data_IF_756251437424
#
_entry.id   IF_756251437424
#
_cell.length_a   1.000
_cell.length_b   1.000
_cell.length_c   1.000
_cell.angle_alpha   90.00
_cell.angle_beta   90.00
_cell.angle_gamma   90.00
#
_symmetry.space_group_name_H-M   'P 1'
#
loop_
_entity.id
_entity.type
_entity.pdbx_description
1 polymer ?
#
# COMPACT_ATOMS: atom_id res chain seq x y z
N UNK A 1 41.45 2.46 28.42
CA UNK A 1 41.15 2.13 26.79
C UNK A 1 39.61 0.89 27.12
N UNK A 2 39.79 -0.15 27.84
CA UNK A 2 38.48 -0.96 27.75
C UNK A 2 37.36 -0.20 28.26
N UNK A 3 36.73 0.71 29.06
CA UNK A 3 35.92 1.63 29.70
C UNK A 3 35.50 2.07 28.26
N UNK A 4 36.01 2.61 27.13
CA UNK A 4 35.78 2.93 25.73
C UNK A 4 35.56 2.27 25.47
N UNK A 5 35.68 0.98 25.00
CA UNK A 5 35.27 0.12 24.03
C UNK A 5 34.37 -0.48 24.51
N UNK A 6 33.65 -1.09 25.83
CA UNK A 6 32.58 -1.53 26.18
C UNK A 6 31.64 -0.39 25.94
N UNK A 7 31.72 1.27 26.25
CA UNK A 7 30.37 1.62 26.06
C UNK A 7 30.35 2.18 24.53
N UNK A 8 31.50 2.04 23.57
CA UNK A 8 31.09 2.17 22.24
C UNK A 8 30.70 0.93 21.50
N UNK A 9 30.99 -0.49 21.93
CA UNK A 9 30.25 -1.61 22.11
C UNK A 9 28.33 -1.55 22.25
N UNK A 10 28.15 -1.09 23.24
CA UNK A 10 27.07 -1.24 24.07
C UNK A 10 25.97 0.19 23.00
N UNK A 11 26.68 0.97 22.61
CA UNK A 11 26.27 2.56 22.03
C UNK A 11 25.83 1.50 20.29
N UNK A 12 26.86 0.66 19.69
CA UNK A 12 26.18 0.49 18.68
C UNK A 12 25.13 -0.91 18.55
N UNK A 13 24.92 -1.20 20.01
CA UNK A 13 24.48 -2.46 20.07
C UNK A 13 22.76 -2.11 20.44
N UNK A 14 22.66 -0.66 21.07
CA UNK A 14 21.75 -0.34 21.10
C UNK A 14 21.36 0.22 20.09
N UNK A 15 21.92 0.69 19.03
CA UNK A 15 21.17 1.41 17.95
C UNK A 15 20.70 0.41 16.58
N UNK A 16 21.80 -0.48 16.91
CA UNK A 16 21.60 -1.51 16.01
C UNK A 16 19.86 -2.66 16.48
N UNK A 17 19.90 -2.33 18.17
CA UNK A 17 18.12 -2.87 18.46
C UNK A 17 17.32 -1.62 17.96
N UNK A 18 17.36 -0.69 18.37
CA UNK A 18 16.27 0.81 17.48
C UNK A 18 16.04 0.52 16.36
N UNK A 19 17.14 0.06 15.58
CA UNK A 19 17.04 -0.22 14.17
C UNK A 19 16.06 -1.29 13.14
N UNK A 20 16.47 -2.34 14.28
CA UNK A 20 15.89 -3.54 14.01
C UNK A 20 14.30 -3.33 14.63
N UNK A 21 13.92 -2.78 15.76
CA UNK A 21 12.59 -2.76 16.03
C UNK A 21 11.77 -1.76 15.13
N UNK A 22 12.51 -0.79 14.64
CA UNK A 22 11.96 0.04 13.48
C UNK A 22 11.20 0.02 12.30
N UNK A 23 12.30 -1.45 12.43
CA UNK A 23 12.33 -1.98 10.84
C UNK A 23 10.86 -3.22 10.83
N UNK A 24 11.21 -3.71 12.35
CA UNK A 24 10.16 -4.49 12.63
C UNK A 24 8.98 -3.75 12.43
N UNK A 25 8.40 -2.77 13.21
CA UNK A 25 7.42 -1.69 12.94
C UNK A 25 6.96 -1.29 12.03
N UNK A 26 7.85 -0.99 11.21
CA UNK A 26 7.48 -0.76 9.57
C UNK A 26 6.56 -1.96 8.78
N UNK A 27 7.34 -2.93 9.15
CA UNK A 27 6.89 -4.72 8.68
C UNK A 27 5.17 -4.66 9.23
N UNK A 28 5.56 -4.76 10.12
CA UNK A 28 4.03 -5.18 10.94
C UNK A 28 3.02 -4.01 10.68
N UNK A 29 3.65 -2.75 9.94
CA UNK A 29 2.36 -1.86 9.55
C UNK A 29 1.88 -1.99 8.24
N UNK A 30 2.85 -2.24 7.10
CA UNK A 30 2.54 -2.94 5.75
C UNK A 30 1.82 -4.52 6.09
N UNK A 31 1.89 -4.97 6.69
CA UNK A 31 0.55 -6.42 6.99
C UNK A 31 -0.69 -5.44 7.83
N UNK A 32 -0.46 -4.84 8.30
CA UNK A 32 -1.45 -4.87 8.96
C UNK A 32 -2.23 -3.59 7.71
N UNK A 33 -2.02 -2.86 7.49
CA UNK A 33 -2.51 -2.02 6.35
C UNK A 33 -2.95 -3.21 5.16
N UNK A 34 -2.10 -3.76 4.68
CA UNK A 34 -2.65 -5.03 3.98
C UNK A 34 -3.78 -5.62 4.29
N UNK A 35 -3.83 -6.24 5.55
CA UNK A 35 -5.09 -6.90 6.27
C UNK A 35 -6.38 -6.14 6.08
N UNK A 36 -6.34 -4.50 6.34
CA UNK A 36 -7.38 -4.10 6.58
C UNK A 36 -7.50 -3.97 5.77
N UNK A 37 -7.40 -3.23 4.79
CA UNK A 37 -8.00 -3.23 3.38
C UNK A 37 -8.42 -4.73 2.72
N UNK A 38 -7.93 -5.87 2.49
CA UNK A 38 -8.62 -7.02 2.46
C UNK A 38 -9.87 -7.48 3.25
N UNK A 39 -10.00 -7.43 4.32
CA UNK A 39 -11.39 -7.17 5.26
C UNK A 39 -12.10 -6.16 4.84
N UNK A 40 -11.86 -4.63 4.16
CA UNK A 40 -12.47 -3.89 4.01
C UNK A 40 -13.25 -4.12 2.57
N UNK A 41 -12.33 -4.90 1.61
CA UNK A 41 -12.85 -5.40 0.27
C UNK A 41 -14.00 -6.15 -0.26
N UNK A 42 -13.40 -7.15 1.34
CA UNK A 42 -14.95 -8.33 0.97
C UNK A 42 -16.13 -7.61 1.70
N UNK A 43 -15.85 -7.12 2.94
CA UNK A 43 -17.01 -6.70 3.59
C UNK A 43 -17.73 -6.05 2.70
N UNK A 44 -17.45 -5.07 1.55
CA UNK A 44 -17.99 -4.42 0.10
C UNK A 44 -18.47 -5.19 -0.72
N UNK A 45 -17.39 -6.27 -0.79
CA UNK A 45 -18.13 -6.80 -1.85
C UNK A 45 -19.10 -7.91 -2.02
N UNK A 46 -19.57 -8.46 -0.58
CA UNK A 46 -20.33 -9.17 0.11
C UNK A 46 -21.53 -8.29 0.13
N UNK A 47 -21.92 -6.64 0.13
CA UNK A 47 -22.24 -5.80 0.54
C UNK A 47 -22.87 -5.60 -1.24
N UNK A 48 -22.25 -6.37 -2.24
CA UNK A 48 -22.34 -5.74 -3.44
C UNK A 48 -21.96 -4.24 -4.30
N UNK A 49 -20.98 -3.67 -3.24
CA UNK A 49 -20.47 -2.43 -3.71
C UNK A 49 -18.93 -2.56 -4.27
N UNK A 50 -19.15 -2.63 -5.35
CA UNK A 50 -17.91 -3.54 -6.25
C UNK A 50 -17.22 -1.93 -6.38
N UNK A 51 -17.53 -0.64 -6.36
CA UNK A 51 -17.30 0.42 -6.70
C UNK A 51 -16.24 0.55 -5.16
N UNK A 52 -17.23 0.56 -4.34
CA UNK A 52 -16.44 0.52 -3.12
C UNK A 52 -14.83 -0.19 -2.55
N UNK A 53 -15.35 -1.56 -3.00
CA UNK A 53 -14.57 -2.58 -2.93
C UNK A 53 -12.82 -2.26 -3.51
N UNK A 54 -13.08 -1.79 -5.05
CA UNK A 54 -12.17 -1.14 -6.15
C UNK A 54 -11.38 -0.38 -5.27
N UNK A 55 -12.15 1.04 -4.90
CA UNK A 55 -11.73 1.66 -4.14
C UNK A 55 -10.92 1.66 -2.75
N UNK A 56 -11.10 0.95 -1.98
CA UNK A 56 -10.93 0.34 -0.80
C UNK A 56 -9.52 -0.49 -0.89
N UNK A 57 -9.23 -1.12 -2.03
CA UNK A 57 -8.17 -1.75 -2.62
C UNK A 57 -7.10 -0.84 -2.67
N UNK A 58 -7.50 0.01 -3.98
CA UNK A 58 -6.53 0.81 -4.40
C UNK A 58 -5.96 1.82 -3.14
N UNK A 59 -6.64 2.37 -2.47
CA UNK A 59 -6.24 3.22 -1.71
C UNK A 59 -5.05 2.31 -0.14
N UNK A 60 -5.91 1.46 -0.22
CA UNK A 60 -4.78 0.49 0.90
C UNK A 60 -3.79 0.00 0.21
N UNK A 61 -3.40 -0.02 -1.26
CA UNK A 61 -2.31 -0.31 -1.80
C UNK A 61 -1.40 0.54 -1.90
N UNK A 62 -1.87 1.76 -1.55
CA UNK A 62 -1.05 3.28 -1.56
C UNK A 62 -0.45 3.41 -0.37
N UNK A 63 -1.48 2.87 0.31
CA UNK A 63 -0.79 3.02 1.98
C UNK A 63 0.16 1.76 2.37
N UNK A 64 0.02 0.58 1.87
CA UNK A 64 1.04 0.08 1.52
C UNK A 64 2.36 0.32 1.51
N UNK A 65 2.18 0.65 0.08
CA UNK A 65 3.41 0.94 -0.80
C UNK A 65 4.21 2.48 -0.04
N UNK A 66 3.44 3.28 0.23
CA UNK A 66 4.10 4.36 1.31
C UNK A 66 5.11 3.98 2.68
N UNK A 67 4.02 2.69 3.50
CA UNK A 67 5.05 2.08 4.10
C UNK A 67 6.24 1.31 4.25
N UNK A 68 6.30 0.77 2.18
CA UNK A 68 6.96 -0.14 1.90
C UNK A 68 8.18 0.50 1.63
N UNK A 69 8.07 1.77 1.13
CA UNK A 69 9.25 2.51 0.68
C UNK A 69 9.95 3.33 1.60
N UNK A 70 8.84 3.52 2.71
CA UNK A 70 9.70 3.77 4.26
C UNK A 70 10.41 2.89 5.23
N UNK A 71 9.98 2.04 4.45
CA UNK A 71 10.88 0.73 5.53
C UNK A 71 12.00 0.36 4.56
N UNK A 72 12.21 0.63 3.22
CA UNK A 72 13.35 0.46 2.43
C UNK A 72 14.37 1.45 2.33
N UNK A 73 13.85 3.06 2.55
CA UNK A 73 14.66 3.78 3.01
C UNK A 73 15.48 3.73 4.45
N UNK A 74 14.43 3.10 5.49
CA UNK A 74 15.20 2.74 6.75
C UNK A 74 16.32 1.98 6.32
N UNK A 75 15.96 0.73 5.94
CA UNK A 75 17.34 -0.30 5.69
C UNK A 75 18.57 0.35 5.25
N UNK A 76 18.21 1.29 3.77
CA UNK A 76 19.65 1.91 3.15
C UNK A 76 19.97 2.85 4.03
N UNK A 77 19.08 3.59 5.03
CA UNK A 77 20.25 4.14 5.50
C UNK A 77 20.73 3.72 7.15
N UNK A 78 20.32 2.76 7.57
CA UNK A 78 20.75 1.82 8.16
C UNK A 78 22.24 1.30 7.88
N UNK A 79 22.04 0.66 6.54
CA UNK A 79 22.74 -0.12 5.82
C UNK A 79 24.16 0.75 5.68
N UNK A 80 23.92 2.59 5.65
CA UNK A 80 24.91 3.64 4.69
C UNK A 80 25.47 3.62 6.48
N UNK A 81 24.84 3.65 7.18
CA UNK A 81 25.56 4.01 8.78
C UNK A 81 26.59 3.21 9.47
N UNK A 82 26.25 1.61 8.78
CA UNK A 82 27.07 0.77 8.85
C UNK A 82 29.03 1.37 8.80
N UNK A 83 30.06 0.89 9.39
CA UNK A 83 31.14 1.69 9.23
C UNK A 83 32.29 0.74 9.64
N UNK A 84 33.62 0.41 9.13
CA UNK A 84 34.67 -0.31 9.74
C UNK A 84 34.61 -1.46 7.97
N UNK A 85 35.59 -1.86 8.45
CA UNK A 85 36.38 -2.91 7.44
C UNK A 85 36.45 -4.40 8.01
N UNK A 86 35.66 -4.95 8.69
CA UNK A 86 35.66 -6.24 9.82
C UNK A 86 34.67 -7.12 8.95
N UNK A 87 34.98 -7.95 8.78
CA UNK A 87 34.38 -9.24 8.22
C UNK A 87 32.53 -9.31 9.18
N UNK A 88 32.61 -8.80 10.20
CA UNK A 88 30.88 -8.38 10.65
C UNK A 88 30.62 -7.72 10.18
N UNK A 89 31.15 -6.33 9.79
CA UNK A 89 30.51 -5.27 9.44
C UNK A 89 29.87 -5.45 7.71
N UNK A 90 31.51 -6.38 7.07
CA UNK A 90 30.59 -6.84 5.79
C UNK A 90 29.80 -8.01 5.58
N UNK A 91 29.34 -8.82 6.45
CA UNK A 91 28.39 -9.42 7.06
C UNK A 91 26.81 -8.60 6.99
N UNK A 92 26.88 -7.88 7.90
CA UNK A 92 25.84 -7.22 8.01
C UNK A 92 25.48 -6.50 6.86
N UNK A 93 26.26 -5.51 6.53
CA UNK A 93 26.23 -5.10 4.94
C UNK A 93 25.91 -5.90 4.28
N UNK A 94 25.65 -7.01 4.15
CA UNK A 94 25.11 -8.43 2.72
C UNK A 94 23.87 -8.34 3.65
N UNK A 95 23.30 -8.24 4.78
CA UNK A 95 22.26 -8.77 5.44
C UNK A 95 21.39 -7.56 5.33
N UNK A 96 21.57 -6.54 5.28
CA UNK A 96 21.04 -5.08 5.00
C UNK A 96 20.70 -5.40 3.24
N UNK A 97 21.78 -5.50 2.30
CA UNK A 97 21.38 -5.57 1.21
C UNK A 97 20.40 -6.77 0.51
N UNK A 98 20.43 -7.51 1.33
CA UNK A 98 19.08 -8.80 0.98
C UNK A 98 18.10 -8.65 1.41
N UNK A 99 17.63 -7.57 2.37
CA UNK A 99 16.80 -7.33 2.87
C UNK A 99 16.15 -6.26 2.20
N UNK A 100 16.85 -4.86 1.80
CA UNK A 100 16.72 -3.88 0.94
C UNK A 100 15.94 -5.15 -0.47
N UNK A 101 16.73 -5.94 -1.14
CA UNK A 101 16.89 -6.39 -2.37
C UNK A 101 15.32 -7.21 -2.54
N UNK A 102 14.95 -7.91 -1.23
CA UNK A 102 13.66 -8.54 -0.78
C UNK A 102 12.41 -7.19 -0.58
N UNK A 103 12.93 -6.25 0.31
CA UNK A 103 11.65 -5.37 0.07
C UNK A 103 11.28 -4.58 -0.93
N UNK A 104 12.33 -4.46 -1.86
CA UNK A 104 12.02 -3.62 -3.60
C UNK A 104 11.36 -4.84 -4.18
N UNK A 105 11.75 -6.23 -4.02
CA UNK A 105 10.79 -6.86 -4.61
C UNK A 105 9.10 -7.07 -4.42
N UNK A 106 9.23 -6.81 -2.76
CA UNK A 106 7.80 -6.80 -2.50
C UNK A 106 6.94 -5.25 -3.26
N UNK A 107 7.75 -4.11 -2.84
CA UNK A 107 7.82 -3.03 -3.24
C UNK A 107 6.74 -2.77 -4.67
N UNK A 108 7.74 -3.76 -5.62
CA UNK A 108 7.27 -3.66 -7.36
C UNK A 108 6.03 -4.79 -7.46
N UNK A 109 6.03 -5.58 -6.27
CA UNK A 109 4.56 -6.99 -6.45
C UNK A 109 3.06 -5.36 -5.88
N UNK A 110 3.70 -4.96 -5.04
CA UNK A 110 2.49 -3.77 -4.25
C UNK A 110 2.33 -2.87 -5.51
N UNK A 111 3.15 -2.12 -6.22
CA UNK A 111 2.90 -1.08 -7.10
C UNK A 111 2.10 -1.49 -8.45
N UNK A 112 2.86 -3.26 -8.84
CA UNK A 112 1.94 -3.64 -10.24
C UNK A 112 0.45 -4.21 -9.71
N UNK A 113 0.39 -4.31 -8.44
CA UNK A 113 -1.27 -4.84 -7.63
C UNK A 113 -2.11 -3.34 -7.82
N UNK A 114 -1.34 -2.13 -7.40
CA UNK A 114 -1.99 -0.93 -7.46
C UNK A 114 -2.38 -0.49 -8.69
N UNK A 115 -1.84 -0.54 -10.07
CA UNK A 115 -2.05 -0.54 -11.42
C UNK A 115 -3.46 -0.81 -11.51
N UNK A 116 -3.24 -2.69 -11.26
CA UNK A 116 -4.40 -3.45 -11.60
C UNK A 116 -5.64 -3.06 -10.74
N UNK A 117 -5.17 -2.75 -9.63
CA UNK A 117 -6.56 -1.93 -9.07
C UNK A 117 -6.94 -1.14 -9.48
N UNK A 118 -6.26 0.36 -9.50
CA UNK A 118 -6.76 1.62 -10.51
C UNK A 118 -7.65 0.96 -12.00
N UNK A 119 -6.97 0.19 -12.63
CA UNK A 119 -8.31 -0.37 -13.80
C UNK A 119 -8.86 -1.06 -13.57
N UNK A 120 -9.04 -1.69 -12.55
CA UNK A 120 -10.62 -2.22 -11.88
C UNK A 120 -11.14 -1.05 -11.49
N UNK A 121 -10.29 0.40 -10.58
CA UNK A 121 -11.45 0.95 -10.44
C UNK A 121 -12.03 1.85 -11.64
N UNK A 122 -11.18 2.23 -12.37
CA UNK A 122 -11.38 2.70 -13.83
C UNK A 122 -12.69 2.47 -14.46
N UNK A 123 -12.71 1.33 -14.80
CA UNK A 123 -13.51 0.45 -15.34
C UNK A 123 -15.08 0.38 -14.77
N UNK A 124 -14.77 0.43 -13.17
CA UNK A 124 -16.19 0.26 -12.56
C UNK A 124 -16.72 1.62 -12.90
N UNK A 125 -16.10 2.92 -12.40
CA UNK A 125 -16.40 4.02 -12.45
C UNK A 125 -16.47 4.38 -13.98
N UNK A 126 -16.29 3.80 -15.42
CA UNK A 126 -16.87 4.15 -16.28
C UNK A 126 -18.03 3.67 -16.54
N UNK A 127 -18.40 2.41 -16.00
CA UNK A 127 -19.55 1.75 -15.90
C UNK A 127 -20.78 2.11 -15.23
N UNK A 128 -20.65 2.77 -13.86
CA UNK A 128 -21.22 3.55 -13.20
C UNK A 128 -21.72 5.11 -14.06
N UNK A 129 -20.80 5.72 -14.62
CA UNK A 129 -21.51 6.66 -14.96
C UNK A 129 -22.27 6.34 -16.43
N UNK A 130 -21.46 5.52 -17.01
CA UNK A 130 -22.56 4.94 -18.08
C UNK A 130 -24.22 4.74 -18.21
N UNK A 131 -23.99 3.91 -16.87
CA UNK A 131 -25.43 3.40 -16.31
C UNK A 131 -26.62 4.65 -15.73
N UNK A 132 -25.89 5.83 -15.09
CA UNK A 132 -26.07 6.66 -14.83
C UNK A 132 -26.85 7.72 -16.11
N UNK A 133 -26.06 7.62 -17.15
CA UNK A 133 -26.29 8.26 -18.44
C UNK A 133 -27.46 7.71 -18.96
N UNK A 134 -27.63 6.47 -18.94
CA UNK A 134 -28.55 5.88 -20.08
C UNK A 134 -29.93 5.88 -18.89
N UNK A 135 -29.51 5.69 -17.66
CA UNK A 135 -31.08 5.71 -16.40
C UNK A 135 -31.46 7.42 -16.80
N UNK A 136 -30.63 8.40 -16.56
CA UNK A 136 -31.11 9.94 -17.15
C UNK A 136 -31.88 9.87 -18.57
N UNK A 137 -31.47 8.96 -19.43
CA UNK A 137 -31.69 9.30 -20.61
C UNK A 137 -33.22 8.60 -20.96
N UNK A 138 -33.74 7.26 -19.71
CA UNK A 138 -34.74 6.73 -19.80
C UNK A 138 -35.55 7.32 -19.15
N UNK A 139 -34.99 8.17 -18.14
CA UNK A 139 -36.41 9.05 -16.93
C UNK A 139 -36.68 10.11 -18.27
N UNK A 140 -35.80 10.93 -19.13
CA UNK A 140 -36.26 11.70 -19.50
C UNK A 140 -36.87 11.54 -20.66
N UNK A 141 -36.93 9.99 -21.52
CA UNK A 141 -37.46 10.01 -22.27
C UNK A 141 -39.16 9.19 -22.01
N UNK A 142 -39.24 8.50 -20.38
CA UNK A 142 -40.05 8.27 -19.53
C UNK A 142 -41.12 9.79 -19.55
N UNK A 143 -40.66 10.87 -19.03
CA UNK A 143 -41.38 12.49 -18.94
C UNK A 143 -41.84 12.77 -20.05
N UNK A 144 -41.11 12.34 -21.21
CA UNK A 144 -41.55 12.98 -22.34
C UNK A 144 -43.06 12.25 -23.23
N UNK A 145 -42.93 10.98 -22.67
CA UNK A 145 -44.10 10.47 -22.99
C UNK A 145 -44.87 10.50 -22.24
N UNK A 146 -45.08 11.05 -20.88
CA UNK A 146 -45.84 11.13 -20.09
C UNK A 146 -46.40 12.58 -20.59
N UNK A 147 -45.79 13.44 -20.99
CA UNK A 147 -46.21 14.42 -21.54
C UNK A 147 -46.90 14.58 -22.55
N UNK A 148 -46.81 13.72 -23.39
CA UNK A 148 -47.67 13.80 -24.73
C UNK A 148 -48.56 12.86 -24.56
N UNK A 149 -49.07 12.17 -23.17
CA UNK A 149 -50.36 11.53 -23.46
C UNK A 149 -50.97 12.49 -22.10
N UNK A 150 -50.45 12.98 -21.58
CA UNK A 150 -51.66 14.02 -20.63
C UNK A 150 -52.02 15.50 -21.83
N UNK A 151 -51.18 15.94 -22.96
CA UNK A 151 -51.40 16.62 -24.39
C UNK A 151 -52.70 15.79 -24.93
N UNK A 152 -52.28 14.64 -25.19
CA UNK A 152 -53.63 14.01 -25.97
C UNK A 152 -55.02 13.69 -25.26
N UNK A 153 -54.59 13.65 -23.94
CA UNK A 153 -55.64 13.09 -23.23
C UNK A 153 -56.77 14.34 -22.53
#
# INVERSE_FOLDING_TARGET
>A
MAKVQATMSTEIALDTLQAANSIKRLTQLVNSSTNAWKAQESQMRSAGDYLGAAQAKYDGLGNAIQNQQHKIEKLKQEQSQLKGSTAETAEQYLKYQQQIDQATTRLASLENQQRQAKNSLDYHRSGLAELQKEYKLQNETSDAYIKRLKAEG
#
